data_IF_007721243182
#
_entry.id   IF_007721243182
#
_cell.length_a   1.000
_cell.length_b   1.000
_cell.length_c   1.000
_cell.angle_alpha   90.00
_cell.angle_beta   90.00
_cell.angle_gamma   90.00
#
_symmetry.space_group_name_H-M   'P 1'
#
loop_
_entity.id
_entity.type
_entity.pdbx_description
1 polymer ?
#
# COMPACT_ATOMS: atom_id res chain seq x y z
N UNK A 1 -78.33 -40.38 -34.23
CA UNK A 1 -77.60 -39.16 -35.19
C UNK A 1 -77.22 -38.01 -33.88
N UNK A 2 -75.62 -37.90 -34.18
CA UNK A 2 -74.32 -38.00 -34.77
C UNK A 2 -74.00 -37.06 -35.58
N UNK A 3 -73.61 -36.02 -34.84
CA UNK A 3 -72.64 -35.02 -35.69
C UNK A 3 -71.59 -34.85 -34.33
N UNK A 4 -70.26 -35.24 -34.34
CA UNK A 4 -69.36 -34.54 -33.50
C UNK A 4 -68.44 -33.41 -34.27
N UNK A 5 -67.90 -31.98 -33.78
CA UNK A 5 -67.12 -31.32 -34.04
C UNK A 5 -66.22 -30.79 -32.81
N UNK A 6 -65.02 -31.11 -32.86
CA UNK A 6 -64.30 -31.05 -31.85
C UNK A 6 -63.12 -30.43 -32.37
N UNK A 7 -62.62 -29.40 -32.14
CA UNK A 7 -61.50 -28.04 -32.72
C UNK A 7 -60.34 -28.61 -31.43
N UNK A 8 -59.47 -29.37 -32.02
CA UNK A 8 -58.07 -29.05 -32.03
C UNK A 8 -57.16 -29.54 -32.56
N UNK A 9 -56.37 -28.24 -32.12
CA UNK A 9 -55.51 -27.35 -33.63
C UNK A 9 -53.51 -28.29 -32.53
N UNK A 10 -53.52 -29.35 -33.42
CA UNK A 10 -52.22 -29.85 -33.00
C UNK A 10 -50.87 -29.35 -33.95
N UNK A 11 -50.05 -29.04 -33.45
CA UNK A 11 -48.57 -28.97 -34.34
C UNK A 11 -47.67 -29.38 -35.45
N UNK A 12 -47.32 -28.86 -36.49
CA UNK A 12 -46.97 -29.56 -37.17
C UNK A 12 -45.29 -29.14 -36.89
N UNK A 13 -44.46 -29.79 -37.71
CA UNK A 13 -43.07 -29.71 -37.67
C UNK A 13 -42.08 -29.23 -38.32
N UNK A 14 -41.42 -28.14 -38.51
CA UNK A 14 -39.97 -28.28 -39.94
C UNK A 14 -38.62 -28.87 -39.49
N UNK A 15 -38.26 -29.89 -40.34
CA UNK A 15 -36.63 -30.61 -39.83
C UNK A 15 -35.98 -30.16 -40.70
N UNK A 16 -34.53 -30.23 -40.85
CA UNK A 16 -33.54 -30.45 -41.78
C UNK A 16 -33.15 -29.44 -42.54
N UNK A 17 -31.88 -28.72 -42.44
CA UNK A 17 -30.86 -28.25 -43.30
C UNK A 17 -29.38 -29.23 -42.39
N UNK A 18 -28.59 -29.93 -42.93
CA UNK A 18 -27.40 -30.18 -42.31
C UNK A 18 -26.31 -29.96 -42.80
N UNK A 19 -24.52 -29.13 -42.64
CA UNK A 19 -23.69 -29.55 -42.97
C UNK A 19 -22.21 -29.37 -42.00
N UNK A 20 -21.76 -30.75 -42.26
CA UNK A 20 -20.24 -30.66 -41.92
C UNK A 20 -19.99 -29.39 -41.09
N UNK A 21 -19.42 -30.15 -39.55
CA UNK A 21 -18.12 -29.37 -38.78
C UNK A 21 -16.86 -29.91 -39.75
N UNK A 22 -15.93 -28.97 -39.10
CA UNK A 22 -14.58 -30.04 -38.64
C UNK A 22 -14.04 -29.76 -37.32
N UNK A 23 -13.33 -30.61 -36.27
CA UNK A 23 -13.25 -30.78 -35.54
C UNK A 23 -12.08 -30.02 -35.21
N UNK A 24 -11.59 -28.81 -34.25
CA UNK A 24 -10.18 -28.64 -33.83
C UNK A 24 -9.98 -28.99 -32.58
N UNK A 25 -9.27 -30.28 -31.86
CA UNK A 25 -8.87 -30.92 -30.72
C UNK A 25 -7.70 -30.28 -30.31
N UNK A 26 -7.23 -28.57 -29.49
CA UNK A 26 -6.18 -28.33 -29.15
C UNK A 26 -5.99 -29.69 -27.96
N UNK A 27 -4.67 -30.70 -27.91
CA UNK A 27 -4.27 -31.53 -26.90
C UNK A 27 -3.37 -30.63 -26.55
N UNK A 28 -3.76 -31.07 -24.61
CA UNK A 28 -2.44 -30.57 -23.63
C UNK A 28 -1.47 -31.92 -24.01
N UNK A 29 -0.34 -30.86 -24.17
CA UNK A 29 1.21 -31.86 -24.23
C UNK A 29 2.12 -31.08 -22.85
N UNK A 30 2.17 -32.30 -21.96
CA UNK A 30 3.09 -32.18 -21.58
C UNK A 30 4.45 -32.61 -21.37
N UNK A 31 5.37 -32.45 -21.80
CA UNK A 31 6.96 -32.84 -21.93
C UNK A 31 7.70 -32.83 -20.49
N UNK A 32 8.40 -33.59 -19.92
CA UNK A 32 9.35 -33.59 -18.55
C UNK A 32 10.67 -34.02 -18.74
N UNK A 33 11.65 -33.60 -18.08
CA UNK A 33 13.06 -33.57 -17.97
C UNK A 33 14.15 -33.58 -19.17
N UNK A 34 14.98 -32.35 -18.86
CA UNK A 34 16.42 -33.17 -18.48
C UNK A 34 16.64 -32.07 -17.22
N UNK A 35 18.12 -32.88 -16.48
CA UNK A 35 18.70 -31.76 -15.40
C UNK A 35 20.18 -31.47 -16.08
N UNK A 36 21.02 -31.05 -15.16
CA UNK A 36 22.37 -30.61 -14.95
C UNK A 36 23.27 -30.72 -16.31
N UNK A 37 24.03 -29.69 -16.47
CA UNK A 37 25.38 -29.28 -16.04
C UNK A 37 26.06 -28.11 -16.20
N UNK A 38 26.70 -27.66 -15.17
CA UNK A 38 27.89 -26.50 -14.94
C UNK A 38 28.61 -26.97 -15.83
N UNK A 39 29.40 -26.05 -16.93
CA UNK A 39 30.53 -26.06 -17.25
C UNK A 39 31.10 -24.77 -17.01
N UNK A 40 31.98 -24.23 -16.42
CA UNK A 40 33.13 -22.99 -16.37
C UNK A 40 34.13 -23.51 -17.47
N UNK A 41 34.69 -22.56 -17.93
CA UNK A 41 36.22 -22.30 -18.62
C UNK A 41 36.43 -20.67 -19.38
N UNK A 42 37.69 -20.50 -19.25
CA UNK A 42 38.43 -19.24 -19.27
C UNK A 42 38.54 -18.44 -20.64
N UNK A 43 38.05 -17.47 -20.76
CA UNK A 43 38.91 -16.41 -21.27
C UNK A 43 39.91 -16.90 -22.92
N UNK A 44 38.99 -15.82 -23.38
CA UNK A 44 39.71 -15.16 -24.97
C UNK A 44 39.68 -13.59 -24.95
N UNK A 45 40.70 -13.33 -25.28
CA UNK A 45 40.71 -11.45 -25.39
C UNK A 45 41.12 -11.25 -26.33
N UNK A 46 40.08 -9.98 -26.52
CA UNK A 46 39.99 -8.89 -27.43
C UNK A 46 39.26 -7.76 -27.71
N UNK A 47 40.23 -6.95 -27.66
CA UNK A 47 39.72 -5.38 -27.79
C UNK A 47 38.67 -4.76 -28.50
N UNK A 48 38.09 -4.02 -27.69
CA UNK A 48 37.62 -2.63 -28.61
C UNK A 48 37.15 -2.06 -27.36
N UNK A 49 37.38 -0.50 -27.76
CA UNK A 49 37.03 0.66 -26.88
C UNK A 49 35.37 1.25 -26.85
N UNK A 50 35.10 1.11 -26.14
CA UNK A 50 33.99 2.21 -25.74
C UNK A 50 33.94 2.68 -24.24
N UNK A 51 33.47 4.27 -24.54
CA UNK A 51 33.52 4.92 -23.01
C UNK A 51 32.47 5.35 -22.73
N UNK A 52 31.74 4.84 -21.16
CA UNK A 52 31.10 5.89 -20.53
C UNK A 52 31.14 6.74 -20.18
N UNK A 53 30.60 7.84 -20.84
CA UNK A 53 30.06 9.09 -19.70
C UNK A 53 29.65 8.91 -18.46
N UNK A 54 31.02 9.51 -17.61
CA UNK A 54 30.46 9.49 -16.04
C UNK A 54 31.06 11.20 -15.70
N UNK A 55 29.64 11.82 -15.30
CA UNK A 55 29.96 13.28 -14.82
C UNK A 55 30.38 13.45 -13.42
N UNK A 56 31.81 13.21 -12.73
CA UNK A 56 32.43 13.60 -11.95
C UNK A 56 31.82 15.19 -11.54
N UNK A 57 31.36 15.16 -10.68
CA UNK A 57 31.26 16.84 -10.12
C UNK A 57 32.24 16.96 -8.90
N UNK A 58 33.48 17.51 -9.75
CA UNK A 58 34.44 17.65 -9.07
C UNK A 58 34.39 19.26 -8.21
N UNK A 59 34.73 18.68 -6.69
CA UNK A 59 34.94 19.36 -5.17
C UNK A 59 36.55 19.84 -5.71
N UNK A 60 37.30 21.60 -5.19
CA UNK A 60 38.29 21.81 -5.49
C UNK A 60 38.67 22.00 -4.55
N UNK A 61 39.79 20.83 -3.69
CA UNK A 61 40.14 20.96 -2.23
C UNK A 61 41.64 21.92 -2.97
N UNK A 62 41.95 22.89 -2.18
CA UNK A 62 43.67 23.37 -2.31
C UNK A 62 45.08 22.80 -1.85
N UNK A 63 45.30 22.33 -1.82
CA UNK A 63 46.34 22.21 -1.81
C UNK A 63 47.38 22.28 -0.52
N UNK A 64 48.29 20.99 -0.39
CA UNK A 64 49.32 20.76 0.51
C UNK A 64 50.74 21.61 0.20
N UNK A 65 51.30 22.41 1.03
CA UNK A 65 52.34 22.75 0.87
C UNK A 65 53.92 22.16 0.98
N UNK A 66 54.73 23.05 0.21
CA UNK A 66 56.47 22.43 0.30
C UNK A 66 56.98 23.72 -0.59
N UNK A 67 57.98 24.48 -0.46
CA UNK A 67 58.96 24.50 0.94
C UNK A 67 59.56 25.90 1.02
N UNK A 68 60.18 26.46 1.74
CA UNK A 68 61.17 27.56 1.93
C UNK A 68 61.34 28.94 2.41
N UNK A 69 61.08 28.98 3.70
CA UNK A 69 62.18 30.53 4.63
C UNK A 69 61.41 31.71 3.90
N UNK A 70 60.57 32.46 4.61
CA UNK A 70 61.39 33.59 5.35
C UNK A 70 60.27 34.28 6.53
N UNK A 71 60.80 35.35 7.57
CA UNK A 71 59.71 35.62 8.90
C UNK A 71 58.96 36.33 8.56
N UNK A 72 58.01 36.14 8.91
CA UNK A 72 57.26 37.85 9.21
C UNK A 72 55.82 36.92 10.28
N UNK A 73 56.05 38.00 11.52
CA UNK A 73 54.39 37.87 12.43
C UNK A 73 53.41 38.16 11.81
N UNK A 74 52.14 37.67 11.75
CA UNK A 74 50.66 38.15 11.42
C UNK A 74 50.09 37.32 12.34
N UNK A 75 49.21 37.72 13.73
CA UNK A 75 48.47 36.64 14.55
C UNK A 75 46.98 36.64 13.42
N UNK A 76 46.32 35.44 13.19
CA UNK A 76 45.31 35.21 12.70
C UNK A 76 44.30 35.24 13.59
N UNK A 77 43.41 35.77 12.98
CA UNK A 77 42.00 36.14 14.69
C UNK A 77 41.25 34.78 14.66
N UNK A 78 40.98 34.31 16.07
CA UNK A 78 40.75 32.91 16.27
C UNK A 78 39.00 33.12 15.73
N UNK A 79 38.59 32.74 15.11
CA UNK A 79 37.47 33.47 14.37
C UNK A 79 36.23 32.27 14.95
N UNK A 80 36.65 31.64 15.90
CA UNK A 80 35.39 30.75 16.61
C UNK A 80 33.89 30.93 16.31
N UNK A 81 33.29 30.13 14.90
CA UNK A 81 32.14 31.14 14.36
C UNK A 81 30.26 30.86 15.43
N UNK A 82 30.43 31.92 15.94
CA UNK A 82 29.51 32.39 17.18
C UNK A 82 28.28 31.41 17.14
N UNK A 83 28.21 30.37 18.11
CA UNK A 83 27.21 29.09 18.20
C UNK A 83 25.78 29.63 17.69
N UNK A 84 25.58 30.95 18.52
CA UNK A 84 23.94 31.50 17.82
C UNK A 84 23.94 31.50 16.60
N UNK A 85 24.80 31.86 15.52
CA UNK A 85 24.51 31.93 14.20
C UNK A 85 24.78 30.64 13.80
N UNK A 86 25.71 29.67 14.01
CA UNK A 86 25.05 28.20 12.96
C UNK A 86 24.09 27.48 13.72
N UNK A 87 23.58 27.76 14.75
CA UNK A 87 21.92 27.32 15.17
C UNK A 87 21.06 27.86 14.86
N UNK A 88 21.05 29.29 14.23
CA UNK A 88 19.89 29.75 13.50
C UNK A 88 20.16 29.53 11.75
N UNK A 89 20.88 29.47 11.17
CA UNK A 89 21.24 28.72 10.26
C UNK A 89 20.80 27.34 9.94
N UNK A 90 21.17 26.29 10.96
CA UNK A 90 20.71 25.59 11.19
C UNK A 90 19.35 25.07 11.02
N UNK A 91 18.31 25.95 12.11
CA UNK A 91 16.96 26.40 12.36
C UNK A 91 16.47 26.51 10.70
N UNK A 92 16.89 27.40 10.20
CA UNK A 92 16.40 28.04 9.27
C UNK A 92 16.31 26.73 7.85
N UNK A 93 17.49 25.91 7.51
CA UNK A 93 17.65 25.09 7.01
C UNK A 93 16.20 24.25 7.35
N UNK A 94 16.11 23.56 8.40
CA UNK A 94 15.09 22.66 8.89
C UNK A 94 13.82 22.95 8.61
N UNK A 95 13.57 24.45 8.74
CA UNK A 95 12.70 25.03 8.45
C UNK A 95 12.06 24.66 6.94
N UNK A 96 12.89 25.48 5.81
CA UNK A 96 13.04 25.39 4.60
C UNK A 96 12.40 23.92 4.56
N UNK A 97 13.37 22.92 5.15
CA UNK A 97 13.28 21.32 4.06
C UNK A 97 11.90 21.12 4.71
N UNK A 98 11.49 21.92 5.81
CA UNK A 98 9.76 21.20 5.96
C UNK A 98 9.05 21.88 5.62
N UNK A 99 9.36 22.95 5.23
CA UNK A 99 8.37 23.72 4.19
C UNK A 99 8.32 23.07 2.51
N UNK A 100 9.36 22.39 2.34
CA UNK A 100 9.39 22.22 0.64
C UNK A 100 8.63 20.87 0.77
N UNK A 101 8.99 20.03 2.28
CA UNK A 101 8.24 18.44 2.68
C UNK A 101 6.58 18.71 2.51
N UNK A 102 6.14 19.98 3.02
CA UNK A 102 4.89 20.54 3.17
C UNK A 102 4.42 20.50 1.66
N UNK A 103 4.97 21.34 1.27
CA UNK A 103 4.55 21.20 -0.25
C UNK A 103 4.62 20.09 -1.05
N UNK A 104 5.47 19.45 -1.28
CA UNK A 104 5.75 18.19 -1.71
C UNK A 104 4.24 17.26 -1.27
N UNK A 105 4.24 17.28 -0.22
CA UNK A 105 2.50 16.19 0.51
C UNK A 105 1.62 17.10 0.00
N UNK A 106 1.08 18.05 -0.25
CA UNK A 106 0.30 18.96 -0.58
C UNK A 106 -0.01 18.85 -1.89
N UNK A 107 1.21 19.16 -3.26
CA UNK A 107 1.03 18.41 -4.40
C UNK A 107 0.38 17.29 -4.50
N UNK A 108 1.26 16.42 -3.97
CA UNK A 108 0.99 14.89 -4.32
C UNK A 108 -0.06 14.54 -3.90
N UNK A 109 -0.71 14.97 -2.78
CA UNK A 109 -1.99 14.76 -2.25
C UNK A 109 -2.52 15.18 -2.96
N UNK A 110 -3.15 16.10 -3.60
CA UNK A 110 -4.00 16.98 -4.73
C UNK A 110 -3.74 15.98 -5.98
N UNK A 111 -2.39 15.41 -6.16
CA UNK A 111 -1.72 14.84 -7.84
C UNK A 111 -2.74 13.20 -7.66
N UNK A 112 -2.95 13.14 -6.45
CA UNK A 112 -3.49 11.40 -6.44
C UNK A 112 -4.68 11.38 -5.82
N UNK A 113 -5.24 12.76 -5.71
CA UNK A 113 -7.01 12.72 -5.03
C UNK A 113 -7.83 13.14 -6.68
N UNK A 114 -6.88 14.08 -7.11
CA UNK A 114 -7.53 14.37 -8.43
C UNK A 114 -7.16 13.21 -9.53
N UNK A 115 -5.82 12.36 -9.95
CA UNK A 115 -5.95 11.31 -10.39
C UNK A 115 -6.96 9.82 -10.02
N UNK A 116 -7.36 9.80 -8.66
CA UNK A 116 -8.03 9.22 -8.28
C UNK A 116 -9.77 9.54 -8.67
N UNK A 117 -10.21 10.78 -8.26
CA UNK A 117 -11.69 11.01 -8.65
C UNK A 117 -11.45 11.12 -10.68
N UNK A 118 -10.79 11.16 -11.09
CA UNK A 118 -10.63 11.24 -12.71
C UNK A 118 -10.75 10.15 -13.35
N UNK A 119 -9.93 8.99 -12.23
CA UNK A 119 -10.37 7.61 -12.51
C UNK A 119 -11.14 7.12 -13.11
N UNK A 120 -11.98 7.29 -11.10
CA UNK A 120 -13.27 7.02 -11.15
C UNK A 120 -14.32 7.68 -12.27
N UNK A 121 -14.77 8.96 -12.37
CA UNK A 121 -14.72 9.43 -13.44
C UNK A 121 -15.45 9.55 -14.58
N UNK A 122 -14.01 8.84 -15.15
CA UNK A 122 -13.36 8.37 -16.90
C UNK A 122 -14.31 6.73 -16.85
N UNK A 123 -13.65 6.14 -15.71
CA UNK A 123 -14.40 4.50 -15.46
C UNK A 123 -16.11 4.34 -15.74
N UNK A 124 -16.85 5.13 -15.27
CA UNK A 124 -18.40 5.09 -15.01
C UNK A 124 -18.80 6.68 -16.25
N UNK A 125 -18.43 7.08 -16.92
CA UNK A 125 -18.38 7.95 -18.72
C UNK A 125 -18.48 6.86 -19.53
N UNK A 126 -17.30 6.20 -19.49
CA UNK A 126 -17.03 4.74 -20.51
C UNK A 126 -17.99 3.90 -20.19
N UNK A 127 -18.50 3.71 -19.30
CA UNK A 127 -19.27 2.72 -18.90
C UNK A 127 -20.88 3.04 -19.08
N UNK A 128 -21.51 4.17 -19.21
CA UNK A 128 -22.12 4.80 -19.52
C UNK A 128 -22.08 5.13 -21.09
N UNK A 129 -21.30 5.01 -21.93
CA UNK A 129 -21.10 5.41 -23.44
C UNK A 129 -21.50 3.95 -24.50
N UNK A 130 -22.80 4.69 -25.03
CA UNK A 130 -23.02 3.46 -26.04
C UNK A 130 -24.33 2.91 -25.48
N UNK A 131 -25.40 3.00 -24.63
CA UNK A 131 -26.38 2.43 -24.32
C UNK A 131 -27.25 3.25 -23.73
N UNK A 132 -27.13 4.61 -23.40
CA UNK A 132 -28.25 5.46 -23.21
C UNK A 132 -29.10 4.93 -21.76
N UNK A 133 -29.19 3.29 -21.27
CA UNK A 133 -29.91 2.98 -20.57
C UNK A 133 -28.46 3.05 -19.27
N UNK A 134 -28.97 3.31 -17.85
CA UNK A 134 -27.61 3.22 -16.38
C UNK A 134 -27.66 2.07 -15.96
N UNK A 135 -26.23 1.88 -16.04
CA UNK A 135 -26.28 0.01 -15.74
C UNK A 135 -25.62 0.66 -14.10
N UNK A 136 -27.24 0.13 -13.69
CA UNK A 136 -27.25 0.55 -12.01
C UNK A 136 -27.43 -0.83 -11.65
N UNK A 137 -26.79 -2.13 -12.08
CA UNK A 137 -26.84 -3.13 -11.13
C UNK A 137 -24.98 -3.35 -11.50
N UNK A 138 -24.45 -3.35 -12.25
CA UNK A 138 -22.72 -2.68 -12.00
C UNK A 138 -22.34 -1.73 -10.97
N UNK A 139 -22.81 -0.15 -11.22
CA UNK A 139 -22.81 0.76 -10.14
C UNK A 139 -22.99 -0.15 -8.78
N UNK A 140 -24.34 -0.45 -8.51
CA UNK A 140 -24.70 -1.31 -7.31
C UNK A 140 -23.45 -1.98 -6.81
N UNK A 141 -23.20 -3.10 -7.37
CA UNK A 141 -22.52 -4.00 -6.76
C UNK A 141 -21.03 -3.36 -6.69
N UNK A 142 -20.35 -2.34 -7.66
CA UNK A 142 -19.41 -1.71 -7.79
C UNK A 142 -19.39 -1.00 -6.61
N UNK A 143 -20.22 -0.41 -5.87
CA UNK A 143 -20.05 0.37 -4.22
C UNK A 143 -20.18 -1.05 -3.77
N UNK A 144 -21.21 -1.35 -3.81
CA UNK A 144 -21.26 -2.79 -2.27
C UNK A 144 -19.77 -3.47 -2.37
N UNK A 145 -19.28 -3.92 -3.30
CA UNK A 145 -17.93 -4.37 -2.91
C UNK A 145 -17.10 -3.49 -2.68
N UNK A 146 -16.90 -2.40 -3.23
CA UNK A 146 -16.04 -1.90 -2.27
C UNK A 146 -16.38 -1.48 -0.60
N UNK A 147 -17.59 -0.67 -0.67
CA UNK A 147 -17.43 -1.15 1.22
C UNK A 147 -17.89 -2.39 1.68
N UNK A 148 -17.89 -3.22 1.08
CA UNK A 148 -17.88 -4.53 1.41
C UNK A 148 -16.55 -4.92 1.64
N UNK A 149 -15.78 -4.40 0.74
CA UNK A 149 -14.20 -4.99 0.83
C UNK A 149 -13.42 -4.51 1.74
N UNK A 150 -13.70 -2.93 1.96
CA UNK A 150 -13.27 -1.89 2.81
C UNK A 150 -13.15 -2.50 4.28
N UNK A 151 -14.29 -2.85 4.46
CA UNK A 151 -15.12 -3.95 5.99
C UNK A 151 -13.78 -5.07 6.05
N UNK A 152 -14.51 -6.08 4.77
CA UNK A 152 -13.81 -7.38 4.74
C UNK A 152 -12.10 -7.41 5.29
N UNK A 153 -11.99 -6.23 4.84
CA UNK A 153 -10.15 -6.26 5.05
C UNK A 153 -9.65 -5.86 6.42
N UNK A 154 -10.32 -5.53 7.09
CA UNK A 154 -10.34 -5.62 8.46
C UNK A 154 -10.55 -7.14 9.33
N UNK A 155 -11.42 -7.98 8.96
CA UNK A 155 -11.24 -9.21 9.32
C UNK A 155 -10.14 -10.08 8.64
N UNK A 156 -9.67 -9.83 7.34
CA UNK A 156 -8.80 -10.41 6.84
C UNK A 156 -7.55 -10.19 7.84
N UNK A 157 -7.30 -9.11 8.02
CA UNK A 157 -5.85 -8.29 8.07
C UNK A 157 -5.98 -8.86 9.68
N UNK A 158 -7.05 -9.04 10.34
CA UNK A 158 -6.63 -9.70 11.68
C UNK A 158 -6.34 -10.83 11.74
N UNK A 159 -7.45 -11.89 10.70
CA UNK A 159 -6.87 -13.04 10.68
C UNK A 159 -5.50 -13.71 10.18
N UNK A 160 -4.56 -12.50 9.61
CA UNK A 160 -3.47 -13.32 8.53
C UNK A 160 -2.82 -12.36 9.61
N UNK A 161 -2.94 -11.43 10.61
CA UNK A 161 -2.29 -11.11 11.53
C UNK A 161 -1.78 -11.79 12.43
N UNK A 162 -3.12 -12.53 13.41
CA UNK A 162 -2.83 -14.16 14.19
C UNK A 162 -2.17 -14.87 13.63
N UNK A 163 -2.68 -15.50 12.51
CA UNK A 163 -2.73 -16.78 11.96
C UNK A 163 -1.24 -16.84 10.94
N UNK A 164 -0.97 -15.63 10.32
CA UNK A 164 0.15 -15.91 9.52
C UNK A 164 1.10 -15.12 10.16
N UNK A 165 1.03 -13.73 10.53
CA UNK A 165 2.05 -13.15 11.00
C UNK A 165 2.71 -13.53 11.97
N UNK A 166 1.76 -13.62 12.97
CA UNK A 166 2.21 -14.35 14.82
C UNK A 166 2.74 -15.33 14.36
N UNK A 167 2.88 -16.44 13.28
CA UNK A 167 3.25 -17.93 13.63
C UNK A 167 4.11 -17.75 12.21
N UNK A 168 3.64 -18.53 10.75
CA UNK A 168 4.28 -18.88 9.73
C UNK A 168 5.21 -17.23 9.25
N UNK A 169 5.20 -16.78 9.34
CA UNK A 169 5.62 -14.88 8.90
C UNK A 169 6.54 -14.43 9.97
N UNK A 170 6.59 -14.93 11.30
CA UNK A 170 7.27 -13.78 12.93
C UNK A 170 8.24 -13.34 12.02
N UNK A 171 9.46 -13.99 11.16
CA UNK A 171 10.46 -13.28 11.01
C UNK A 171 10.63 -12.26 10.32
N UNK A 172 9.11 -11.84 9.91
CA UNK A 172 8.85 -10.43 8.78
C UNK A 172 8.57 -9.40 9.47
N UNK A 173 7.55 -9.85 10.66
CA UNK A 173 6.54 -9.11 11.78
C UNK A 173 7.17 -8.61 12.99
N UNK A 174 8.29 -9.51 12.96
CA UNK A 174 9.32 -9.27 14.26
C UNK A 174 10.64 -7.82 13.86
N UNK A 175 10.46 -7.74 13.06
CA UNK A 175 11.16 -6.35 12.82
C UNK A 175 10.20 -5.11 13.39
N UNK A 176 8.61 -5.31 13.24
CA UNK A 176 7.69 -4.23 14.14
C UNK A 176 7.61 -4.24 15.48
N UNK A 177 7.24 -5.76 16.10
CA UNK A 177 7.92 -5.63 17.57
C UNK A 177 8.71 -4.48 18.22
N UNK A 178 10.25 -5.13 17.21
CA UNK A 178 10.99 -4.46 17.87
C UNK A 178 11.21 -2.83 17.64
N UNK A 179 12.47 -2.11 18.43
CA UNK A 179 12.52 -0.72 18.50
C UNK A 179 12.81 -0.30 16.61
N UNK A 180 12.43 0.36 15.78
CA UNK A 180 12.26 0.65 13.81
C UNK A 180 13.98 1.31 13.74
N UNK A 181 14.73 0.83 13.08
CA UNK A 181 16.01 1.19 12.59
C UNK A 181 15.72 1.54 11.53
N UNK A 182 15.85 3.05 10.93
CA UNK A 182 15.90 3.58 9.75
C UNK A 182 14.35 3.53 9.67
N UNK A 183 14.21 4.09 7.82
CA UNK A 183 13.00 4.35 7.14
C UNK A 183 11.97 3.10 7.12
N UNK A 184 12.52 2.31 7.11
CA UNK A 184 11.64 0.71 5.96
C UNK A 184 11.62 0.07 6.81
N UNK A 185 10.64 -1.19 7.01
CA UNK A 185 10.47 -2.38 8.08
C UNK A 185 10.47 -3.40 6.63
N UNK A 186 10.95 -5.09 7.50
CA UNK A 186 10.57 -6.00 6.36
C UNK A 186 9.46 -5.83 6.46
N UNK A 187 8.54 -6.12 7.76
CA UNK A 187 6.87 -6.20 7.97
C UNK A 187 6.24 -5.28 6.74
N UNK A 188 6.85 -3.93 6.04
CA UNK A 188 6.47 -3.45 4.94
C UNK A 188 5.83 -4.14 4.09
N UNK A 189 6.84 -5.56 3.58
CA UNK A 189 6.16 -6.29 2.37
C UNK A 189 4.97 -6.71 2.55
N UNK A 190 4.10 -6.95 3.72
CA UNK A 190 2.70 -7.23 3.73
C UNK A 190 2.07 -5.95 3.25
N UNK A 191 2.06 -4.94 3.38
CA UNK A 191 1.30 -3.63 2.53
C UNK A 191 1.77 -3.74 1.36
N UNK A 192 2.84 -4.28 0.42
CA UNK A 192 3.06 -4.86 -0.76
C UNK A 192 2.65 -6.12 -1.69
N UNK A 193 2.60 -6.84 -0.51
CA UNK A 193 1.34 -8.10 -0.89
C UNK A 193 -0.03 -7.81 -0.85
N UNK A 194 -0.62 -6.97 -0.02
CA UNK A 194 -2.06 -6.43 -0.33
C UNK A 194 -2.36 -5.05 -1.70
N UNK A 195 -1.29 -4.83 -1.81
CA UNK A 195 -1.41 -4.08 -2.64
C UNK A 195 -1.48 -4.23 -4.09
N UNK A 196 -0.55 -5.61 -4.73
CA UNK A 196 -1.11 -6.07 -5.87
C UNK A 196 -2.21 -6.64 -6.45
N UNK A 197 -2.60 -7.53 -5.43
CA UNK A 197 -4.08 -7.58 -5.48
C UNK A 197 -4.72 -6.89 -5.67
N UNK A 198 -5.00 -5.72 -5.22
CA UNK A 198 -5.99 -4.30 -5.46
C UNK A 198 -5.44 -3.97 -6.54
N UNK A 199 -4.13 -3.48 -7.46
CA UNK A 199 -3.92 -3.06 -8.59
C UNK A 199 -4.05 -3.92 -9.60
N UNK A 200 -4.03 -4.90 -9.28
CA UNK A 200 -4.24 -5.99 -10.13
C UNK A 200 -5.96 -6.32 -10.50
N UNK A 201 -6.55 -5.74 -9.38
CA UNK A 201 -8.47 -5.92 -9.53
C UNK A 201 -8.95 -4.17 -10.10
N UNK A 202 -7.99 -3.55 -9.71
CA UNK A 202 -8.54 -2.13 -10.19
C UNK A 202 -8.26 -1.80 -11.49
N UNK A 203 -6.86 -2.36 -12.46
CA UNK A 203 -6.39 -2.31 -13.46
C UNK A 203 -7.37 -2.85 -14.88
N UNK A 204 -7.74 -4.54 -14.58
CA UNK A 204 -8.76 -5.14 -14.50
C UNK A 204 -9.75 -4.35 -14.72
N UNK A 205 -10.63 -3.88 -13.45
CA UNK A 205 -11.87 -3.41 -13.66
C UNK A 205 -11.98 -2.21 -14.24
N UNK A 206 -11.47 -1.57 -14.76
CA UNK A 206 -10.31 -0.26 -15.31
C UNK A 206 -10.69 -0.16 -16.86
N UNK A 207 -10.07 -1.89 -17.17
CA UNK A 207 -9.59 -1.87 -18.68
C UNK A 207 -10.85 -2.45 -19.10
N UNK A 208 -11.57 -2.88 -18.43
CA UNK A 208 -12.85 -4.10 -19.18
C UNK A 208 -14.48 -3.51 -18.80
N UNK A 209 -15.58 -3.24 -19.39
CA UNK A 209 -16.45 -3.32 -19.67
C UNK A 209 -17.50 -4.56 -18.88
N UNK A 210 -18.57 -4.33 -17.95
CA UNK A 210 -19.64 -5.23 -17.34
C UNK A 210 -19.34 -5.33 -15.82
N UNK A 211 -20.74 -6.16 -15.58
CA UNK A 211 -20.72 -6.60 -14.33
C UNK A 211 -19.27 -7.02 -13.42
N UNK A 212 -19.11 -7.94 -14.22
CA UNK A 212 -18.04 -8.72 -13.07
C UNK A 212 -16.59 -7.61 -13.15
N UNK A 213 -16.18 -7.04 -14.23
CA UNK A 213 -15.05 -5.99 -13.85
C UNK A 213 -15.69 -4.73 -13.28
N UNK A 214 -16.91 -4.10 -13.09
CA UNK A 214 -17.26 -3.41 -11.65
C UNK A 214 -17.02 -4.09 -10.68
N UNK A 215 -17.73 -5.19 -10.02
CA UNK A 215 -17.22 -5.83 -9.18
C UNK A 215 -16.28 -5.68 -8.85
N UNK A 216 -15.34 -6.57 -9.86
CA UNK A 216 -13.29 -6.36 -9.56
C UNK A 216 -13.00 -4.62 -9.11
N UNK A 217 -13.19 -3.77 -10.35
CA UNK A 217 -13.24 -2.29 -9.55
C UNK A 217 -13.67 -1.68 -8.23
N UNK A 218 -14.86 -2.08 -7.76
CA UNK A 218 -15.08 -2.19 -6.11
C UNK A 218 -14.40 -3.10 -5.75
N UNK A 219 -13.60 -4.47 -5.97
CA UNK A 219 -13.40 -5.00 -4.70
C UNK A 219 -11.62 -4.02 -4.63
N UNK A 220 -11.15 -4.17 -5.39
CA UNK A 220 -9.80 -3.38 -5.46
C UNK A 220 -9.87 -1.99 -5.07
N UNK A 221 -10.89 -1.05 -5.09
CA UNK A 221 -11.08 -0.02 -4.35
C UNK A 221 -11.47 -0.06 -2.98
N UNK A 222 -11.89 -0.88 -2.47
CA UNK A 222 -11.88 -1.13 -0.81
C UNK A 222 -10.98 -1.70 -0.60
N UNK A 223 -10.27 -2.88 -0.81
CA UNK A 223 -8.69 -2.72 -0.69
C UNK A 223 -7.97 -1.93 -0.35
N UNK A 224 -7.56 -0.74 -1.47
CA UNK A 224 -7.12 0.38 -1.86
C UNK A 224 -7.77 1.26 -0.31
N UNK A 225 -9.16 1.46 0.05
CA UNK A 225 -9.41 2.15 0.61
C UNK A 225 -8.75 2.05 2.24
N UNK A 226 -8.99 0.59 2.51
CA UNK A 226 -8.51 0.01 3.80
C UNK A 226 -6.89 -0.08 3.94
N UNK A 227 -6.25 -0.09 2.84
CA UNK A 227 -4.63 -0.34 3.10
C UNK A 227 -4.20 1.35 3.09
N UNK A 228 -5.03 2.84 2.60
CA UNK A 228 -4.53 3.93 3.25
C UNK A 228 -5.27 3.95 4.71
N UNK A 229 -6.06 3.92 4.63
CA UNK A 229 -6.75 4.02 6.26
C UNK A 229 -5.41 2.94 7.34
N UNK A 230 -5.01 2.12 6.84
CA UNK A 230 -4.28 1.24 7.62
C UNK A 230 -3.03 2.05 7.93
N UNK A 231 -2.62 2.53 6.74
CA UNK A 231 -1.09 3.37 7.01
C UNK A 231 -0.87 4.86 7.71
N UNK A 232 -2.40 5.34 7.41
CA UNK A 232 -2.55 6.71 8.12
C UNK A 232 -2.61 6.28 9.48
N UNK A 233 -3.76 5.40 9.62
CA UNK A 233 -3.72 4.84 11.65
C UNK A 233 -2.52 3.98 12.10
N UNK A 234 -2.57 2.94 11.80
CA UNK A 234 -1.50 2.33 12.14
C UNK A 234 0.26 2.61 11.87
N UNK A 235 0.89 3.23 10.53
CA UNK A 235 2.08 4.04 10.38
C UNK A 235 2.13 4.89 11.30
N UNK A 236 0.88 5.72 10.47
CA UNK A 236 1.18 7.33 10.48
C UNK A 236 0.55 7.76 12.49
N UNK A 237 -0.70 7.23 13.00
CA UNK A 237 -0.67 7.64 14.47
C UNK A 237 -0.39 6.59 15.77
N UNK A 238 -0.22 5.06 14.74
CA UNK A 238 0.41 4.39 15.95
C UNK A 238 1.81 4.51 16.26
N UNK A 239 2.36 4.28 15.13
CA UNK A 239 3.90 3.88 15.11
C UNK A 239 4.49 5.55 15.00
N UNK A 240 3.58 6.61 14.61
CA UNK A 240 4.53 7.96 14.27
C UNK A 240 5.54 7.82 13.55
N UNK A 241 5.29 6.79 12.34
CA UNK A 241 5.93 7.15 10.98
C UNK A 241 5.96 8.22 10.23
N UNK A 242 5.04 8.93 10.18
CA UNK A 242 4.94 10.83 9.45
C UNK A 242 3.69 11.26 10.07
N UNK A 243 3.45 12.38 10.34
CA UNK A 243 2.72 13.20 10.90
C UNK A 243 1.28 12.94 11.03
N UNK A 244 0.10 12.56 11.24
CA UNK A 244 -1.31 12.38 11.05
C UNK A 244 -2.31 13.86 11.30
N UNK A 245 -1.61 14.97 12.12
CA UNK A 245 -2.48 16.07 12.09
C UNK A 245 -3.38 15.86 13.39
N UNK A 246 -4.63 16.85 13.00
CA UNK A 246 -5.65 16.62 14.29
C UNK A 246 -6.35 15.25 14.28
N UNK A 247 -6.22 14.36 13.54
CA UNK A 247 -6.30 12.88 13.33
C UNK A 247 -6.20 12.33 14.74
N UNK A 248 -4.82 12.61 14.84
CA UNK A 248 -4.25 11.97 16.58
C UNK A 248 -5.19 12.45 17.65
N UNK A 249 -6.05 12.92 17.35
CA UNK A 249 -6.46 14.03 18.89
C UNK A 249 -8.32 12.93 19.00
N UNK A 250 -8.72 12.35 17.93
CA UNK A 250 -9.78 11.92 17.93
C UNK A 250 -9.61 10.73 18.97
N UNK A 251 -10.63 10.73 20.13
CA UNK A 251 -10.72 9.40 21.21
C UNK A 251 -11.07 8.13 20.47
N UNK A 252 -11.38 7.73 19.45
CA UNK A 252 -11.60 6.79 19.35
C UNK A 252 -10.48 5.95 18.25
N UNK A 253 -9.46 6.74 17.53
CA UNK A 253 -8.22 6.22 17.33
C UNK A 253 -7.47 6.76 18.64
N UNK A 254 -7.25 7.17 19.48
CA UNK A 254 -6.52 7.24 20.55
C UNK A 254 -6.82 5.74 21.16
N UNK A 255 -8.13 5.24 21.55
CA UNK A 255 -8.13 3.88 21.93
C UNK A 255 -7.63 2.85 20.72
N UNK A 256 -7.70 2.97 19.76
CA UNK A 256 -7.07 2.39 18.75
C UNK A 256 -5.71 2.03 18.79
N UNK A 257 -4.62 3.18 18.97
CA UNK A 257 -3.68 3.71 19.49
C UNK A 257 -2.65 2.81 20.88
N UNK A 258 -4.26 2.77 21.50
CA UNK A 258 -3.88 2.41 22.68
C UNK A 258 -3.75 0.86 22.83
N UNK A 259 -4.94 0.12 21.94
CA UNK A 259 -5.21 -1.05 22.26
C UNK A 259 -3.68 -1.98 21.21
N UNK A 260 -3.36 -1.12 20.32
CA UNK A 260 -1.97 -1.64 19.58
C UNK A 260 -1.26 -1.06 20.60
N UNK A 261 -1.07 -0.49 21.37
CA UNK A 261 0.35 -0.47 22.60
C UNK A 261 0.28 -1.99 23.00
N UNK A 262 -0.68 -2.26 23.60
CA UNK A 262 -0.77 -3.41 23.97
C UNK A 262 -0.59 -4.66 23.77
N UNK A 263 -1.02 -5.16 22.27
CA UNK A 263 -0.05 -5.77 21.40
C UNK A 263 1.24 -5.98 21.64
N UNK A 264 1.99 -4.71 21.37
CA UNK A 264 3.44 -4.62 20.94
C UNK A 264 4.11 -4.84 22.70
N UNK A 265 3.32 -5.29 23.70
CA UNK A 265 3.80 -5.58 24.97
C UNK A 265 3.23 -6.70 25.09
N UNK A 266 2.74 -7.76 24.52
CA UNK A 266 2.25 -9.38 24.86
C UNK A 266 1.71 -9.54 26.19
N UNK A 267 1.20 -8.93 26.88
CA UNK A 267 0.35 -8.74 28.14
C UNK A 267 -0.95 -10.06 28.09
N UNK A 268 -1.57 -9.87 26.93
CA UNK A 268 -2.80 -10.42 26.40
C UNK A 268 -2.46 -11.45 25.53
N UNK A 269 -0.98 -12.32 25.51
CA UNK A 269 -0.74 -13.38 24.35
C UNK A 269 -0.86 -12.99 23.10
N UNK A 270 -0.41 -11.85 23.00
CA UNK A 270 -0.41 -11.19 21.54
C UNK A 270 -1.94 -10.34 20.94
N UNK A 271 -2.93 -10.35 22.08
CA UNK A 271 -4.31 -9.78 21.47
C UNK A 271 -4.03 -8.32 21.84
N UNK A 272 -4.43 -7.77 21.29
CA UNK A 272 -5.53 -8.04 19.86
C UNK A 272 -4.34 -8.07 18.35
N UNK A 273 -5.41 -8.47 17.78
CA UNK A 273 -4.27 -8.32 16.07
C UNK A 273 -5.53 -8.02 15.57
N UNK A 274 -6.79 -7.31 15.55
CA UNK A 274 -7.09 -6.38 14.26
C UNK A 274 -6.83 -4.89 14.61
N UNK A 275 -6.67 -4.07 13.68
CA UNK A 275 -6.46 -2.57 14.05
C UNK A 275 -7.93 -1.60 14.64
N UNK A 276 -9.29 -1.96 13.78
CA UNK A 276 -10.32 -1.30 14.46
C UNK A 276 -10.75 -1.72 15.39
N UNK A 277 -11.26 -2.77 15.07
CA UNK A 277 -11.61 -4.33 16.08
C UNK A 277 -10.44 -4.35 17.60
N UNK A 278 -9.18 -4.00 17.32
CA UNK A 278 -8.79 -3.91 18.37
C UNK A 278 -9.11 -3.76 19.55
N UNK A 279 -9.41 -2.53 20.23
CA UNK A 279 -10.37 -2.17 21.29
C UNK A 279 -11.11 -3.02 22.02
N UNK A 280 -11.78 -3.74 21.16
CA UNK A 280 -12.87 -4.53 21.13
C UNK A 280 -12.26 -5.96 21.68
N UNK A 281 -11.37 -6.49 20.87
CA UNK A 281 -10.98 -7.93 21.39
C UNK A 281 -9.99 -7.66 22.48
N UNK A 282 -9.38 -6.58 23.11
CA UNK A 282 -9.01 -6.30 24.03
C UNK A 282 -9.83 -6.38 25.23
N UNK A 283 -11.10 -6.00 25.54
CA UNK A 283 -12.30 -5.88 26.22
C UNK A 283 -12.58 -6.96 26.67
N UNK A 284 -12.78 -8.02 25.23
CA UNK A 284 -13.32 -9.64 25.17
C UNK A 284 -12.25 -10.15 25.68
N UNK A 285 -10.95 -9.99 25.82
CA UNK A 285 -9.76 -10.53 27.04
C UNK A 285 -9.82 -10.04 27.98
N UNK A 286 -10.73 -9.19 28.63
CA UNK A 286 -10.99 -8.93 29.92
C UNK A 286 -9.64 -7.58 30.14
N UNK A 287 -9.23 -7.05 29.50
CA UNK A 287 -7.92 -6.09 29.79
C UNK A 287 -8.34 -4.47 29.14
N UNK A 288 -9.58 -4.12 29.90
CA UNK A 288 -10.16 -3.30 29.40
C UNK A 288 -9.27 -2.08 30.74
N UNK A 289 -9.06 -2.71 31.78
CA UNK A 289 -8.47 -1.68 33.09
C UNK A 289 -7.31 -1.31 31.88
N UNK A 290 -6.13 -1.85 31.53
CA UNK A 290 -4.92 -1.80 30.83
C UNK A 290 -5.24 -1.15 29.53
N UNK A 291 -6.48 -1.20 28.87
CA UNK A 291 -6.76 -0.40 27.95
C UNK A 291 -6.75 0.95 28.31
N UNK A 292 -7.97 1.38 29.27
CA UNK A 292 -8.17 2.59 29.82
C UNK A 292 -6.92 3.38 30.68
N UNK A 293 -5.98 2.75 31.30
CA UNK A 293 -4.93 3.26 31.61
C UNK A 293 -3.57 3.39 30.73
N UNK A 294 -3.27 2.88 29.55
CA UNK A 294 -2.52 3.22 28.48
C UNK A 294 -3.75 4.29 27.63
N UNK A 295 -4.71 4.74 27.34
CA UNK A 295 -5.59 6.02 27.25
C UNK A 295 -4.68 6.70 27.99
N UNK A 296 -5.22 6.70 29.45
CA UNK A 296 -5.07 8.07 30.42
C UNK A 296 -3.26 8.15 30.08
N UNK A 297 -2.86 7.16 29.91
CA UNK A 297 -1.26 7.82 29.59
C UNK A 297 -0.90 8.40 28.36
N UNK A 298 -1.80 8.27 27.27
CA UNK A 298 -1.52 9.31 26.20
C UNK A 298 -2.20 10.54 26.25
N UNK A 299 -3.57 10.33 26.87
CA UNK A 299 -4.11 12.00 26.73
C UNK A 299 -3.20 12.58 27.41
N UNK A 300 -2.54 12.22 28.42
CA UNK A 300 -1.67 13.40 29.69
C UNK A 300 -0.65 13.49 28.91
N UNK A 301 0.25 12.76 27.92
CA UNK A 301 1.07 13.25 27.04
C UNK A 301 0.71 14.35 26.39
N UNK A 302 -0.54 13.88 25.25
CA UNK A 302 -0.81 15.23 24.35
C UNK A 302 -1.26 16.64 25.33
N UNK A 303 -1.57 16.58 26.12
CA UNK A 303 -2.20 17.60 27.43
C UNK A 303 -1.03 18.42 27.79
N UNK A 304 0.32 17.85 28.07
CA UNK A 304 1.20 17.90 29.12
C UNK A 304 2.94 18.56 28.04
N UNK A 305 2.36 18.55 26.86
CA UNK A 305 3.47 19.07 25.99
C UNK A 305 3.18 20.56 24.89
#
# INVERSE_FOLDING_TARGET
>A
MAVELSTATTLKPYNLLQTSSPKTTSTIFFTPLTTFRHKTLLKTQRNSRTSPFTVCVLMEDPKHTTQINTEEKTELPNNKPNPQFSLSQKLARKKSQRSTYLVAAVMSSFGVTSMAILAVYYRFSWQMEGSGEVPWSEMFGTFALSVGAAVGMEFWARWAHEVLWHASLWHMHESHHRPREGPFELNDVFAIINAVPAIALLSYGFFNKGLVPGLCFGAGLGITVFGIAYMFVHDGLVHKRFPVGPIANVPYFTRVAAAHQLHHSDKFKGVPYGLFLGPKEVEEVGGLEELEKEISRRTRSYTGS
#
